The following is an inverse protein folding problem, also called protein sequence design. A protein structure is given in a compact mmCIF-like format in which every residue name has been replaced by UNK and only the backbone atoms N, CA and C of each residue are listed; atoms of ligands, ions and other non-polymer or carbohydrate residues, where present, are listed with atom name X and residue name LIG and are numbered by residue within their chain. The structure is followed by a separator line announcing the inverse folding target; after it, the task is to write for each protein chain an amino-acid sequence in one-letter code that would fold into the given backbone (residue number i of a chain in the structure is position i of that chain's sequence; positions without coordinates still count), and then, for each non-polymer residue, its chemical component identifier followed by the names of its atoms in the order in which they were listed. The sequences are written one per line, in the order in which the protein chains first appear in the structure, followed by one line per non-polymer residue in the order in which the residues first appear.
data_IF_561416707709
#
_entry.id   IF_561416707709
#
_cell.length_a   1.000
_cell.length_b   1.000
_cell.length_c   1.000
_cell.angle_alpha   90.00
_cell.angle_beta   90.00
_cell.angle_gamma   90.00
#
_symmetry.space_group_name_H-M   'P 1'
#
loop_
_entity.id
_entity.type
_entity.pdbx_description
1 polymer ?
#
# COMPACT_ATOMS: atom_id res chain seq x y z
N UNK A 1 4.79 -5.21 -18.35
CA UNK A 1 3.78 -6.18 -18.43
C UNK A 1 2.46 -5.85 -17.84
N UNK A 2 2.15 -5.44 -16.78
CA UNK A 2 0.46 -5.36 -16.62
C UNK A 2 -0.08 -3.98 -17.35
N UNK A 3 0.58 -3.86 -18.86
CA UNK A 3 -0.14 -2.32 -19.61
C UNK A 3 -0.36 -3.49 -20.83
N UNK A 4 0.18 -4.56 -21.05
CA UNK A 4 -0.41 -5.58 -22.32
C UNK A 4 -1.61 -6.00 -22.47
N UNK A 5 -1.88 -6.67 -23.57
CA UNK A 5 -3.26 -6.92 -23.84
C UNK A 5 -3.96 -7.81 -22.94
N UNK A 6 -5.09 -7.93 -22.38
CA UNK A 6 -5.86 -8.98 -21.38
C UNK A 6 -5.47 -8.72 -19.96
N UNK A 7 -4.20 -7.24 -19.44
CA UNK A 7 -4.10 -7.07 -18.16
C UNK A 7 -4.57 -5.88 -17.27
N UNK A 8 -4.21 -6.01 -16.03
CA UNK A 8 -5.59 -4.75 -15.49
C UNK A 8 -5.39 -3.56 -16.01
N UNK A 9 -3.84 -2.93 -16.54
CA UNK A 9 -3.31 -1.68 -16.77
C UNK A 9 -3.76 -1.32 -18.10
N UNK A 10 -4.25 -2.64 -19.03
CA UNK A 10 -4.11 -2.39 -20.48
C UNK A 10 -4.46 -0.89 -20.99
N UNK A 11 -5.95 -0.40 -20.85
CA UNK A 11 -6.38 0.61 -21.43
C UNK A 11 -6.24 2.06 -20.22
N UNK A 12 -5.12 2.12 -19.73
CA UNK A 12 -4.75 3.04 -18.58
C UNK A 12 -3.46 3.78 -18.63
N UNK A 13 -3.42 4.76 -19.72
CA UNK A 13 -2.06 5.50 -20.00
C UNK A 13 -1.76 6.65 -18.92
N UNK A 14 -2.25 6.40 -17.77
CA UNK A 14 -1.94 7.19 -16.51
C UNK A 14 -0.89 6.24 -15.39
N UNK A 15 -1.28 4.51 -16.14
CA UNK A 15 -0.17 3.65 -15.28
C UNK A 15 0.74 3.58 -16.26
N UNK A 16 1.21 4.12 -16.65
CA UNK A 16 2.99 4.35 -17.35
C UNK A 16 3.25 4.06 -16.37
N UNK A 17 4.62 3.04 -16.25
CA UNK A 17 5.71 3.13 -14.95
C UNK A 17 6.50 4.53 -15.14
N UNK A 18 6.94 4.62 -16.65
CA UNK A 18 7.82 6.13 -16.48
C UNK A 18 7.58 7.00 -16.44
N UNK A 19 6.09 7.21 -16.30
CA UNK A 19 4.84 8.59 -16.31
C UNK A 19 4.93 8.89 -14.96
N UNK A 20 4.76 7.54 -14.21
CA UNK A 20 4.03 7.28 -12.48
C UNK A 20 5.76 7.47 -12.00
N UNK A 21 6.72 7.30 -12.31
CA UNK A 21 7.98 7.57 -11.43
C UNK A 21 8.58 8.97 -11.66
N UNK A 22 8.45 9.46 -13.01
CA UNK A 22 8.54 10.87 -13.36
C UNK A 22 8.08 11.98 -12.16
N UNK A 23 6.52 11.63 -11.76
CA UNK A 23 5.95 12.63 -10.77
C UNK A 23 6.38 12.41 -9.33
N UNK A 24 7.15 11.32 -9.24
CA UNK A 24 7.92 11.19 -8.00
C UNK A 24 9.36 11.78 -8.24
N UNK A 25 10.07 11.84 -9.04
CA UNK A 25 11.33 12.34 -9.53
C UNK A 25 11.12 14.26 -9.51
N UNK A 26 10.12 14.51 -10.07
CA UNK A 26 9.81 15.79 -10.29
C UNK A 26 9.69 16.58 -8.78
N UNK A 27 8.53 15.84 -8.21
CA UNK A 27 8.37 16.31 -6.78
C UNK A 27 9.51 16.21 -5.92
N UNK A 28 10.58 15.22 -5.81
CA UNK A 28 11.61 15.29 -5.16
C UNK A 28 12.55 16.39 -5.89
N UNK A 29 12.77 16.80 -6.95
CA UNK A 29 13.33 17.83 -6.98
C UNK A 29 12.79 18.77 -6.83
N UNK A 30 11.76 19.29 -6.18
CA UNK A 30 11.03 20.38 -6.10
C UNK A 30 10.86 20.44 -4.75
N UNK A 31 11.69 19.09 -3.67
CA UNK A 31 11.16 19.25 -2.66
C UNK A 31 9.98 18.94 -2.38
N UNK A 32 9.22 18.63 -2.70
CA UNK A 32 7.15 18.08 -2.41
C UNK A 32 7.61 16.55 -1.76
N UNK A 33 6.94 16.42 -0.24
CA UNK A 33 6.62 15.38 0.19
C UNK A 33 5.58 14.31 -0.72
N UNK A 34 5.95 13.36 -0.78
CA UNK A 34 4.65 12.66 -1.50
C UNK A 34 4.66 10.50 -1.16
N UNK A 35 3.29 10.97 -0.92
CA UNK A 35 2.98 9.14 -0.83
C UNK A 35 3.05 8.78 -1.65
N UNK A 36 3.58 6.99 -1.87
CA UNK A 36 2.69 6.55 -2.72
C UNK A 36 2.61 5.02 -2.36
N UNK A 37 2.84 3.78 -3.57
CA UNK A 37 2.70 2.11 -3.20
C UNK A 37 2.28 1.64 -3.77
N UNK A 38 2.05 0.32 -3.62
CA UNK A 38 1.70 -0.94 -4.68
C UNK A 38 -0.04 -1.22 -4.20
N UNK A 39 -0.42 -1.77 -5.47
CA UNK A 39 -1.56 -2.30 -5.70
C UNK A 39 -1.37 -3.51 -5.55
N UNK A 40 -1.61 -4.57 -4.59
CA UNK A 40 -0.99 -5.85 -4.62
C UNK A 40 -1.98 -6.95 -5.01
N UNK A 41 -1.71 -7.76 -5.54
CA UNK A 41 -2.78 -9.21 -6.28
C UNK A 41 -3.47 -8.48 -7.17
N UNK A 42 -3.03 -7.61 -8.54
CA UNK A 42 -3.72 -7.60 -9.38
C UNK A 42 -3.07 -8.07 -10.79
N UNK A 43 -2.62 -9.27 -10.91
CA UNK A 43 -1.37 -10.21 -11.27
C UNK A 43 -0.26 -9.74 -11.84
N UNK A 44 0.45 -9.02 -10.46
CA UNK A 44 2.14 -8.80 -10.93
C UNK A 44 2.56 -9.99 -10.04
N UNK A 45 4.10 -10.56 -10.60
CA UNK A 45 4.87 -11.48 -10.14
C UNK A 45 5.45 -10.91 -8.56
N UNK A 46 6.25 -11.56 -7.62
CA UNK A 46 6.71 -10.90 -6.68
C UNK A 46 7.82 -10.49 -6.94
N UNK A 47 8.63 -10.78 -8.64
CA UNK A 47 9.78 -9.74 -9.02
C UNK A 47 9.90 -8.48 -9.17
N UNK A 48 8.43 -8.66 -9.79
CA UNK A 48 7.83 -7.18 -10.51
C UNK A 48 7.27 -6.21 -8.80
N UNK A 49 6.79 -6.77 -7.77
CA UNK A 49 6.25 -6.17 -6.81
C UNK A 49 8.17 -5.92 -6.14
N UNK A 50 8.97 -6.18 -6.34
CA UNK A 50 10.45 -5.82 -5.64
C UNK A 50 11.09 -5.14 -6.44
N UNK A 51 10.95 -5.21 -8.45
CA UNK A 51 11.36 -4.08 -8.77
C UNK A 51 10.45 -2.75 -8.13
N UNK A 52 9.99 -2.79 -8.23
CA UNK A 52 8.80 -1.62 -8.50
C UNK A 52 9.16 -0.87 -6.61
N UNK A 53 9.41 -1.70 -5.88
CA UNK A 53 9.91 -1.44 -4.16
C UNK A 53 11.33 -0.69 -4.37
N UNK A 54 11.85 -1.39 -5.23
CA UNK A 54 13.35 -1.09 -5.47
C UNK A 54 13.79 0.70 -6.77
N UNK A 55 12.67 1.04 -7.47
CA UNK A 55 12.96 1.92 -8.33
C UNK A 55 12.39 3.48 -7.18
N UNK A 56 11.33 2.93 -6.13
CA UNK A 56 10.55 3.88 -5.00
C UNK A 56 11.74 3.98 -3.94
N UNK A 57 12.59 3.09 -3.71
CA UNK A 57 14.07 2.79 -2.90
C UNK A 57 14.86 4.37 -3.80
N UNK A 58 15.20 3.91 -4.99
CA UNK A 58 16.02 4.67 -6.00
C UNK A 58 15.74 6.16 -5.83
N UNK A 59 14.49 6.47 -5.60
CA UNK A 59 13.98 7.85 -5.41
C UNK A 59 14.02 8.35 -3.95
N UNK A 60 13.62 8.13 -3.20
CA UNK A 60 13.89 7.95 -1.88
C UNK A 60 15.68 8.42 -1.71
N UNK A 61 16.25 7.63 -1.88
CA UNK A 61 17.70 7.52 -1.80
C UNK A 61 18.29 8.81 -1.90
N UNK A 62 17.77 9.40 -3.51
CA UNK A 62 18.16 10.58 -3.99
C UNK A 62 17.50 11.56 -3.32
N UNK A 63 16.46 11.80 -3.41
CA UNK A 63 15.62 12.81 -2.74
C UNK A 63 15.06 13.19 -1.43
N UNK A 64 15.12 12.00 -0.70
CA UNK A 64 14.40 11.64 0.36
C UNK A 64 12.62 12.58 0.38
N UNK A 65 11.65 12.42 -0.55
CA UNK A 65 10.85 12.72 -0.84
C UNK A 65 9.62 11.88 -0.15
N UNK A 66 9.97 10.89 -0.30
CA UNK A 66 9.04 9.74 0.07
C UNK A 66 8.44 9.58 1.14
N UNK A 67 7.66 10.07 1.98
CA UNK A 67 6.87 10.34 3.20
C UNK A 67 6.06 9.61 3.73
N UNK A 68 5.79 8.23 2.41
CA UNK A 68 5.21 7.39 3.10
C UNK A 68 4.61 6.02 1.82
N UNK A 69 4.65 5.09 1.93
CA UNK A 69 4.46 3.81 1.33
C UNK A 69 3.39 3.49 1.72
N UNK A 70 2.90 2.96 0.56
CA UNK A 70 1.12 2.35 1.18
C UNK A 70 1.26 0.88 0.36
N UNK A 71 0.85 -0.03 1.06
CA UNK A 71 0.75 -1.51 0.79
C UNK A 71 -1.09 -1.94 0.68
N UNK A 72 -1.45 -1.84 -0.65
CA UNK A 72 -2.85 -2.11 -0.54
C UNK A 72 -3.22 -3.88 -0.83
N UNK A 73 -4.12 -4.23 -0.51
CA UNK A 73 -3.93 -5.83 -0.93
C UNK A 73 -5.67 -4.91 -1.91
N UNK A 74 -5.60 -5.67 -3.27
CA UNK A 74 -6.66 -6.14 -4.21
C UNK A 74 -7.78 -6.39 -3.50
N UNK A 75 -9.02 -5.86 -3.53
CA UNK A 75 -9.95 -6.59 -3.31
C UNK A 75 -11.19 -6.06 -4.39
N UNK A 76 -11.79 -7.12 -5.58
CA UNK A 76 -12.20 -7.06 -6.99
C UNK A 76 -13.51 -6.20 -6.37
N UNK A 77 -14.04 -5.63 -7.69
CA UNK A 77 -15.34 -4.77 -7.58
C UNK A 77 -16.07 -5.14 -8.50
N UNK A 78 -17.80 -5.19 -8.36
CA UNK A 78 -18.83 -5.29 -9.22
C UNK A 78 -18.87 -4.60 -10.41
N UNK A 79 -18.88 -4.59 -11.56
CA UNK A 79 -18.95 -4.47 -12.80
C UNK A 79 -17.53 -3.68 -13.08
N UNK A 80 -16.69 -4.24 -12.86
CA UNK A 80 -15.35 -3.88 -13.67
C UNK A 80 -14.74 -4.83 -13.98
N UNK A 81 -13.40 -4.46 -14.94
CA UNK A 81 -12.79 -5.85 -15.85
C UNK A 81 -12.26 -6.90 -14.65
N UNK A 82 -12.07 -6.72 -13.97
CA UNK A 82 -11.48 -7.40 -12.30
C UNK A 82 -12.37 -7.86 -11.45
N UNK A 83 -13.93 -8.19 -11.97
CA UNK A 83 -14.75 -8.46 -10.97
C UNK A 83 -14.59 -10.11 -10.75
N UNK A 84 -13.94 -10.90 -11.70
CA UNK A 84 -13.48 -12.39 -11.39
C UNK A 84 -12.31 -12.31 -10.72
N UNK A 85 -11.64 -11.55 -10.42
CA UNK A 85 -10.37 -11.69 -10.09
C UNK A 85 -10.66 -12.08 -8.50
N UNK A 86 -9.75 -13.16 -7.82
CA UNK A 86 -9.71 -12.83 -6.58
C UNK A 86 -8.69 -12.01 -5.57
N UNK A 87 -8.88 -11.53 -4.19
CA UNK A 87 -8.77 -10.69 -3.33
C UNK A 87 -6.74 -11.73 -3.17
N UNK A 88 -5.82 -11.25 -3.18
CA UNK A 88 -4.24 -11.90 -2.89
C UNK A 88 -4.41 -12.76 -1.34
N UNK A 89 -3.71 -13.89 -1.68
CA UNK A 89 -3.30 -14.70 -0.49
C UNK A 89 -2.93 -13.61 0.40
N UNK A 90 -3.33 -13.85 1.84
CA UNK A 90 -2.78 -13.18 3.22
C UNK A 90 -1.48 -13.15 3.02
N UNK A 91 -0.83 -14.61 2.88
CA UNK A 91 0.60 -15.10 3.23
C UNK A 91 1.61 -14.19 2.12
N UNK A 92 0.82 -14.37 1.16
CA UNK A 92 1.78 -13.43 -0.19
C UNK A 92 1.78 -11.40 -0.04
N UNK A 93 0.33 -11.34 0.62
CA UNK A 93 0.64 -10.12 0.80
C UNK A 93 1.38 -9.92 1.94
N UNK A 94 1.58 -10.62 3.17
CA UNK A 94 2.29 -10.33 4.13
C UNK A 94 3.99 -10.40 3.64
N UNK A 95 3.92 -11.11 3.27
CA UNK A 95 5.33 -11.36 2.04
C UNK A 95 5.90 -10.09 1.36
N UNK A 96 5.32 -9.26 0.56
CA UNK A 96 4.95 -8.11 0.22
C UNK A 96 5.88 -6.79 1.02
N UNK A 97 4.77 -7.13 1.74
CA UNK A 97 4.98 -6.02 3.45
C UNK A 97 6.47 -6.49 3.84
N UNK A 98 6.88 -7.45 3.87
CA UNK A 98 7.57 -7.96 4.89
C UNK A 98 9.21 -7.38 3.64
N UNK A 99 9.21 -7.56 2.11
CA UNK A 99 10.25 -7.58 1.54
C UNK A 99 10.60 -5.66 1.38
N UNK A 100 8.82 -5.04 1.62
CA UNK A 100 9.09 -3.82 1.52
C UNK A 100 9.83 -3.80 2.94
N UNK A 101 9.87 -3.83 3.57
CA UNK A 101 10.68 -3.30 4.84
C UNK A 101 11.85 -3.64 5.15
N UNK A 102 12.49 -5.05 4.40
CA UNK A 102 13.79 -5.05 4.21
C UNK A 102 14.46 -4.22 3.15
N UNK A 103 13.73 -3.90 2.17
CA UNK A 103 14.05 -3.43 1.08
C UNK A 103 14.16 -1.54 1.64
N UNK A 104 13.18 -1.00 2.44
CA UNK A 104 13.53 0.06 2.76
C UNK A 104 12.90 0.50 4.45
N UNK A 105 14.03 0.00 4.97
CA UNK A 105 14.11 -0.14 6.49
C UNK A 105 13.37 1.39 7.16
N UNK A 106 13.84 2.45 6.99
CA UNK A 106 13.25 3.40 7.44
C UNK A 106 12.07 4.46 6.79
N UNK A 107 11.45 3.89 6.40
CA UNK A 107 10.54 4.05 5.44
C UNK A 107 9.07 3.54 6.21
N UNK A 108 8.21 4.44 6.27
CA UNK A 108 6.44 4.48 6.70
C UNK A 108 6.38 3.85 5.80
N UNK A 109 5.56 2.69 6.46
CA UNK A 109 5.03 1.68 5.30
C UNK A 109 3.69 1.57 6.17
N UNK A 110 2.79 2.17 5.58
CA UNK A 110 1.48 1.23 6.15
C UNK A 110 0.25 0.34 5.07
N UNK A 111 -0.97 0.36 5.61
CA UNK A 111 -1.66 -1.08 5.06
C UNK A 111 -3.18 0.03 5.38
N UNK A 112 -4.02 -0.08 4.55
CA UNK A 112 -5.67 0.19 5.23
C UNK A 112 -6.26 -0.66 5.95
N UNK A 113 -6.19 -0.70 7.09
CA UNK A 113 -6.85 -1.51 8.15
C UNK A 113 -7.93 -2.33 7.92
N UNK A 114 -8.88 -1.52 7.16
CA UNK A 114 -10.36 -1.76 7.25
C UNK A 114 -10.03 -3.23 6.11
N UNK A 115 -9.00 -3.12 5.04
CA UNK A 115 -9.08 -4.14 4.04
C UNK A 115 -8.78 -5.93 4.71
N UNK A 116 -8.29 -5.21 5.73
CA UNK A 116 -7.31 -6.53 6.45
C UNK A 116 -8.28 -6.97 8.19
N UNK A 117 -9.39 -6.55 8.07
CA UNK A 117 -10.58 -6.45 9.24
C UNK A 117 -10.49 -7.40 10.19
N UNK A 118 -9.95 -8.76 10.28
CA UNK A 118 -9.71 -9.40 10.65
C UNK A 118 -7.99 -9.80 11.86
N UNK A 119 -7.64 -9.79 10.91
CA UNK A 119 -5.81 -9.60 11.26
C UNK A 119 -4.68 -8.41 10.86
N UNK A 120 -5.37 -7.05 10.66
CA UNK A 120 -4.75 -6.00 10.38
C UNK A 120 -3.59 -5.75 11.12
N UNK A 121 -3.65 -6.16 12.55
CA UNK A 121 -2.30 -5.99 13.75
C UNK A 121 -1.47 -6.97 13.46
N UNK A 122 -1.72 -8.15 12.90
CA UNK A 122 -0.37 -8.93 12.38
C UNK A 122 0.39 -8.75 11.49
N UNK A 123 0.06 -7.67 10.77
CA UNK A 123 1.35 -6.86 9.81
C UNK A 123 2.08 -5.95 10.62
N UNK A 124 1.80 -5.60 11.81
CA UNK A 124 2.84 -4.87 12.61
C UNK A 124 4.21 -5.79 12.81
N UNK A 125 4.39 -7.23 13.35
CA UNK A 125 5.34 -8.01 13.14
C UNK A 125 5.94 -8.11 11.77
N UNK A 126 4.99 -7.76 10.72
CA UNK A 126 6.25 -7.97 9.18
C UNK A 126 6.31 -6.43 8.41
N UNK A 127 6.42 -5.79 9.19
CA UNK A 127 6.99 -4.41 9.10
C UNK A 127 6.06 -3.30 9.07
N UNK A 128 5.29 -2.99 9.05
CA UNK A 128 4.37 -2.00 9.21
C UNK A 128 4.68 -0.65 10.20
N UNK A 129 4.29 0.28 10.04
CA UNK A 129 3.97 1.27 11.33
C UNK A 129 4.04 2.20 11.34
N UNK A 130 2.49 2.02 10.52
CA UNK A 130 1.25 3.12 10.01
C UNK A 130 -0.02 2.33 9.74
N UNK A 131 -0.84 2.93 9.80
CA UNK A 131 -2.31 2.46 9.60
C UNK A 131 -2.92 3.52 8.49
N UNK A 132 -1.85 4.47 7.90
CA UNK A 132 -2.67 5.97 7.44
C UNK A 132 -4.20 6.53 8.03
N UNK A 133 -4.79 7.20 7.07
CA UNK A 133 -6.02 7.78 7.79
C UNK A 133 -7.00 6.82 8.31
N UNK A 134 -7.36 6.99 9.63
CA UNK A 134 -8.78 6.49 9.50
C UNK A 134 -9.78 7.24 10.06
N UNK A 135 -11.07 7.00 9.45
CA UNK A 135 -12.09 7.78 9.61
C UNK A 135 -12.83 7.38 10.45
N UNK A 136 -13.54 7.61 11.98
CA UNK A 136 -14.45 7.52 12.62
C UNK A 136 -15.59 7.42 11.93
N UNK A 137 -15.74 8.65 11.17
CA UNK A 137 -16.93 9.46 10.94
C UNK A 137 -17.58 9.33 9.66
N UNK A 138 -16.50 9.41 8.36
CA UNK A 138 -16.89 9.35 7.04
C UNK A 138 -16.47 7.66 6.41
N UNK A 139 -17.14 7.10 5.60
CA UNK A 139 -16.89 5.62 5.02
C UNK A 139 -15.45 6.04 4.45
N UNK A 140 -15.09 4.92 3.71
CA UNK A 140 -14.15 4.92 2.56
C UNK A 140 -15.06 4.44 1.23
N UNK A 141 -14.83 5.91 0.38
CA UNK A 141 -15.86 5.96 -0.62
C UNK A 141 -15.16 5.04 -1.80
N UNK A 142 -13.82 4.58 -1.48
CA UNK A 142 -13.35 3.70 -3.00
C UNK A 142 -13.89 2.20 -2.28
N UNK A 143 -13.63 1.81 -1.16
CA UNK A 143 -14.09 0.59 -0.48
C UNK A 143 -15.55 1.02 0.20
N UNK A 144 -16.37 1.27 -0.14
CA UNK A 144 -17.47 1.34 1.13
C UNK A 144 -18.09 0.41 2.30
N UNK A 145 -17.60 -1.23 1.48
CA UNK A 145 -18.03 -2.15 1.76
C UNK A 145 -17.53 -2.59 2.65
N UNK A 146 -16.12 -2.03 3.40
CA UNK A 146 -15.12 -2.19 4.21
C UNK A 146 -14.86 -0.93 5.23
N UNK A 147 -15.73 -1.43 6.16
CA UNK A 147 -15.85 -0.25 7.58
C UNK A 147 -14.49 0.09 7.74
N UNK A 148 -13.84 1.43 8.82
CA UNK A 148 -13.08 1.59 9.19
C UNK A 148 -12.93 1.19 10.46
N UNK A 149 -11.98 0.43 11.23
CA UNK A 149 -12.24 0.09 12.28
C UNK A 149 -12.31 1.08 13.27
N UNK A 150 -12.60 0.68 14.73
CA UNK A 150 -12.68 2.05 15.71
C UNK A 150 -11.24 2.09 16.12
N UNK A 151 -10.87 3.14 16.44
CA UNK A 151 -9.77 3.88 16.89
C UNK A 151 -8.93 3.05 18.21
N UNK A 152 -10.02 3.12 19.18
CA UNK A 152 -9.67 2.52 20.39
C UNK A 152 -9.38 0.66 20.11
N UNK A 153 -10.29 0.15 19.07
CA UNK A 153 -9.95 -1.21 18.98
C UNK A 153 -8.48 -1.36 18.27
N UNK A 154 -8.55 -0.43 17.73
CA UNK A 154 -6.60 -0.61 16.82
C UNK A 154 -5.62 -0.36 17.77
N UNK A 155 -5.90 0.64 18.62
CA UNK A 155 -4.72 0.66 19.97
C UNK A 155 -4.67 -0.34 20.72
N UNK A 156 -5.94 -1.35 21.48
CA UNK A 156 -5.89 -2.00 22.01
C UNK A 156 -4.93 -3.13 21.01
N UNK A 157 -5.05 -3.42 20.23
CA UNK A 157 -4.60 -4.47 19.25
C UNK A 157 -3.19 -4.60 19.06
N UNK A 158 -2.92 -3.10 18.84
CA UNK A 158 -1.64 -2.70 18.82
C UNK A 158 -0.83 -2.74 20.24
N UNK A 159 -1.35 -2.47 21.46
CA UNK A 159 -0.76 -3.07 22.57
C UNK A 159 -0.80 -4.28 23.23
N UNK A 160 -1.77 -5.16 22.66
CA UNK A 160 -1.25 -6.80 23.10
C UNK A 160 -0.48 -7.19 22.16
N UNK A 161 0.21 -6.65 21.07
CA UNK A 161 1.72 -6.97 20.81
C UNK A 161 3.12 -6.26 20.88
N UNK A 162 2.51 -5.32 21.77
CA UNK A 162 3.72 -4.84 22.22
C UNK A 162 3.63 -3.31 21.38
N UNK A 163 3.08 -2.86 20.71
CA UNK A 163 3.15 -1.61 19.83
C UNK A 163 2.12 -0.29 20.90
N UNK A 164 2.76 0.92 20.61
CA UNK A 164 1.64 1.63 20.85
C UNK A 164 1.40 2.76 19.51
N UNK A 165 -0.09 3.10 19.83
CA UNK A 165 -0.30 3.91 18.79
C UNK A 165 -0.63 5.21 19.17
N UNK A 166 -0.02 6.02 17.97
CA UNK A 166 -0.30 7.05 18.43
C UNK A 166 -0.37 8.21 16.64
N UNK A 167 -1.12 9.24 17.44
CA UNK A 167 -1.48 10.04 16.13
C UNK A 167 -0.25 10.91 15.24
N UNK A 168 -0.37 10.88 13.95
CA UNK A 168 0.59 11.44 13.31
C UNK A 168 -0.06 12.74 12.93
N UNK A 169 0.95 13.88 12.80
CA UNK A 169 0.43 15.68 12.48
C UNK A 169 0.40 15.66 10.94
#
# INVERSE_FOLDING_TARGET
RLREKGMPHQDAPSKDPTARLNVLRNAGELKIPMTTGLLVGIGESIEESIQSILEIKKIQDKYGNIQEIILQNFHPKPKTSMSEYTTPEENYFKMIVALCRIIMPEANIQIPPNLSPNNYSEFLSVGINDWGGISPITSDYVNPEFSWPNIQNVEKKCKNIGFSLKARF
#
